data_IF_039900555531
#
_entry.id   IF_039900555531
#
_cell.length_a   1.000
_cell.length_b   1.000
_cell.length_c   1.000
_cell.angle_alpha   90.00
_cell.angle_beta   90.00
_cell.angle_gamma   90.00
#
_symmetry.space_group_name_H-M   'P 1'
#
loop_
_entity.id
_entity.type
_entity.pdbx_description
1 polymer ?
#
# COMPACT_ATOMS: atom_id res chain seq x y z
N UNK A 1 -13.63 50.24 -18.04
CA UNK A 1 -13.70 49.30 -18.51
C UNK A 1 -13.33 48.39 -19.29
N UNK A 2 -12.92 47.78 -19.83
CA UNK A 2 -12.06 47.15 -21.28
C UNK A 2 -12.59 46.09 -20.73
N UNK A 3 -13.30 44.75 -21.66
CA UNK A 3 -13.58 43.17 -20.96
C UNK A 3 -12.34 43.01 -22.09
N UNK A 4 -11.52 42.02 -21.72
CA UNK A 4 -10.61 41.58 -22.47
C UNK A 4 -11.28 40.38 -22.48
N UNK A 5 -11.86 40.11 -23.53
CA UNK A 5 -12.46 38.55 -24.04
C UNK A 5 -10.83 37.82 -24.16
N UNK A 6 -10.87 37.15 -23.38
CA UNK A 6 -10.32 35.73 -23.26
C UNK A 6 -10.52 34.94 -25.24
N UNK A 7 -9.54 35.43 -25.47
CA UNK A 7 -10.01 34.05 -26.93
C UNK A 7 -9.57 32.66 -26.77
N UNK A 8 -10.38 31.98 -26.73
CA UNK A 8 -10.29 30.32 -26.55
C UNK A 8 -9.13 30.22 -27.44
N UNK A 9 -8.08 29.95 -27.33
CA UNK A 9 -7.18 29.29 -27.72
C UNK A 9 -7.99 27.67 -28.52
N UNK A 10 -8.39 28.06 -29.78
CA UNK A 10 -8.47 27.01 -30.46
C UNK A 10 -7.38 25.53 -30.50
N UNK A 11 -7.05 24.80 -29.81
CA UNK A 11 -6.35 23.77 -29.93
C UNK A 11 -6.97 22.72 -30.91
N UNK A 12 -4.91 21.96 -31.38
CA UNK A 12 -5.41 21.04 -32.19
C UNK A 12 -6.39 20.04 -31.72
N UNK A 13 -6.92 19.54 -33.14
CA UNK A 13 -7.58 18.20 -32.99
C UNK A 13 -7.36 16.92 -32.47
N UNK A 14 -5.50 16.91 -32.86
CA UNK A 14 -5.03 16.09 -32.48
C UNK A 14 -3.82 16.17 -31.31
N UNK A 15 -3.93 17.22 -30.32
CA UNK A 15 -3.58 16.93 -29.20
C UNK A 15 -4.39 16.36 -28.01
N UNK A 16 -3.18 15.60 -27.54
CA UNK A 16 -3.39 14.60 -26.45
C UNK A 16 -3.98 15.89 -25.25
N UNK A 17 -5.43 15.22 -24.58
CA UNK A 17 -5.91 16.14 -23.31
C UNK A 17 -6.19 15.35 -22.62
N UNK A 18 -5.68 15.49 -21.59
CA UNK A 18 -6.02 14.80 -20.05
C UNK A 18 -7.79 15.32 -20.11
N UNK A 19 -8.23 14.11 -19.60
CA UNK A 19 -9.89 14.78 -19.23
C UNK A 19 -9.78 13.83 -17.64
N UNK A 20 -10.29 15.14 -17.10
CA UNK A 20 -11.01 14.50 -15.95
C UNK A 20 -11.94 13.79 -15.06
N UNK A 21 -11.89 12.54 -14.97
CA UNK A 21 -12.57 11.27 -14.20
C UNK A 21 -14.59 11.99 -13.80
N UNK A 22 -14.43 13.04 -13.28
CA UNK A 22 -15.29 13.89 -12.94
C UNK A 22 -16.45 14.29 -14.34
N UNK A 23 -15.93 14.52 -15.61
CA UNK A 23 -16.53 14.92 -16.62
C UNK A 23 -16.32 13.68 -17.42
N UNK A 24 -15.56 12.77 -17.24
CA UNK A 24 -15.78 10.99 -18.46
C UNK A 24 -16.94 10.33 -17.69
N UNK A 25 -17.52 9.70 -16.23
CA UNK A 25 -18.05 9.50 -15.70
C UNK A 25 -19.26 10.08 -15.41
N UNK A 26 -20.37 9.39 -15.47
CA UNK A 26 -22.04 8.99 -15.64
C UNK A 26 -22.31 9.50 -14.01
N UNK A 27 -23.38 10.48 -13.81
CA UNK A 27 -23.98 10.65 -12.38
C UNK A 27 -24.09 9.26 -11.56
N UNK A 28 -24.55 8.48 -12.16
CA UNK A 28 -24.52 6.90 -11.83
C UNK A 28 -23.04 6.54 -11.56
N UNK A 29 -22.36 6.48 -12.34
CA UNK A 29 -21.14 5.84 -12.44
C UNK A 29 -20.08 6.44 -10.97
N UNK A 30 -20.02 8.13 -10.84
CA UNK A 30 -19.91 9.28 -9.67
C UNK A 30 -20.09 8.51 -8.40
N UNK A 31 -21.66 8.15 -8.55
CA UNK A 31 -22.49 7.73 -7.37
C UNK A 31 -22.03 6.26 -6.54
N UNK A 32 -21.53 5.66 -7.88
CA UNK A 32 -20.94 4.49 -7.76
C UNK A 32 -19.82 3.98 -7.02
N UNK A 33 -18.91 5.05 -7.41
CA UNK A 33 -17.78 5.18 -6.59
C UNK A 33 -17.66 5.60 -5.44
N UNK A 34 -18.54 6.56 -4.92
CA UNK A 34 -18.71 6.87 -3.97
C UNK A 34 -19.33 5.38 -2.94
N UNK A 35 -20.17 4.89 -3.44
CA UNK A 35 -20.96 3.77 -2.69
C UNK A 35 -19.39 2.49 -2.64
N UNK A 36 -18.68 2.63 -3.39
CA UNK A 36 -17.31 1.77 -3.91
C UNK A 36 -16.30 2.09 -2.76
N UNK A 37 -16.02 3.27 -2.47
CA UNK A 37 -15.12 3.70 -1.47
C UNK A 37 -15.70 3.37 -0.24
N UNK A 38 -16.90 3.19 0.38
CA UNK A 38 -17.35 2.31 1.66
C UNK A 38 -16.67 1.33 2.30
N UNK A 39 -16.84 0.38 1.02
CA UNK A 39 -16.24 -0.81 1.23
C UNK A 39 -14.20 -0.58 1.42
N UNK A 40 -14.10 0.05 0.44
CA UNK A 40 -12.68 0.70 0.38
C UNK A 40 -11.98 0.93 1.78
N UNK A 41 -12.76 1.85 2.58
CA UNK A 41 -12.63 2.55 4.02
C UNK A 41 -12.35 1.37 4.60
N UNK A 42 -13.42 0.80 4.44
CA UNK A 42 -13.52 -0.19 5.82
C UNK A 42 -12.38 -1.48 5.58
N UNK A 43 -11.57 -1.98 4.39
CA UNK A 43 -10.69 -2.40 4.17
C UNK A 43 -9.44 -1.94 4.50
N UNK A 44 -9.34 -0.69 4.74
CA UNK A 44 -8.29 0.13 5.28
C UNK A 44 -7.86 0.24 6.83
N UNK A 45 -9.41 0.19 7.06
CA UNK A 45 -9.22 0.20 8.57
C UNK A 45 -9.49 -1.15 9.50
N UNK A 46 -9.43 -2.05 8.64
CA UNK A 46 -9.67 -3.50 9.05
C UNK A 46 -7.93 -4.35 9.13
N UNK A 47 -7.58 -3.99 7.66
CA UNK A 47 -6.27 -4.41 7.73
C UNK A 47 -5.11 -3.26 7.14
N UNK A 48 -4.70 -2.97 8.46
CA UNK A 48 -3.47 -2.24 8.69
C UNK A 48 -2.04 -2.77 8.09
N UNK A 49 -2.34 -4.56 8.81
CA UNK A 49 -0.85 -5.09 8.59
C UNK A 49 -0.83 -5.72 7.38
N UNK A 50 0.22 -6.69 6.71
CA UNK A 50 0.10 -7.54 5.70
C UNK A 50 -0.73 -9.15 6.31
N UNK A 51 -0.89 -9.26 7.53
CA UNK A 51 -1.51 -10.52 7.55
C UNK A 51 -2.98 -9.97 7.67
N UNK A 52 -3.29 -8.81 8.29
CA UNK A 52 -4.37 -8.42 8.29
C UNK A 52 -5.09 -8.52 6.66
N UNK A 53 -4.45 -7.82 5.85
CA UNK A 53 -4.98 -7.58 4.31
C UNK A 53 -5.32 -9.44 3.52
N UNK A 54 -4.37 -9.97 4.17
CA UNK A 54 -4.31 -11.76 3.88
C UNK A 54 -5.83 -12.29 4.66
N UNK A 55 -5.87 -12.14 6.07
CA UNK A 55 -7.08 -12.76 6.71
C UNK A 55 -8.24 -12.14 5.69
N UNK A 56 -8.51 -10.55 5.26
CA UNK A 56 -9.56 -10.00 4.82
C UNK A 56 -9.99 -10.72 3.55
N UNK A 57 -8.49 -10.67 3.29
CA UNK A 57 -8.54 -11.55 1.03
C UNK A 57 -9.37 -12.63 1.68
N UNK A 58 -8.91 -13.62 2.60
CA UNK A 58 -9.45 -14.88 2.61
C UNK A 58 -10.59 -15.21 3.13
N UNK A 59 -11.05 -14.05 3.89
CA UNK A 59 -13.03 -14.08 4.50
C UNK A 59 -13.55 -13.62 3.29
N UNK A 60 -13.25 -12.46 2.32
CA UNK A 60 -13.89 -12.26 1.06
C UNK A 60 -14.37 -13.31 -0.24
N UNK A 61 -13.21 -14.06 0.13
CA UNK A 61 -12.82 -15.20 -0.90
C UNK A 61 -13.76 -16.41 -0.99
N UNK A 62 -13.61 -17.06 0.55
CA UNK A 62 -14.67 -17.96 0.78
C UNK A 62 -15.97 -17.84 0.45
N UNK A 63 -16.31 -16.60 0.62
CA UNK A 63 -17.66 -16.45 -0.50
C UNK A 63 -18.36 -16.04 -1.15
N UNK A 64 -17.23 -16.74 -2.35
CA UNK A 64 -16.94 -16.11 -3.84
C UNK A 64 -16.92 -17.70 -4.15
N UNK A 65 -16.82 -18.05 -5.50
CA UNK A 65 -16.89 -19.30 -6.83
C UNK A 65 -14.79 -19.52 -6.98
N UNK A 66 -14.39 -17.99 -6.41
CA UNK A 66 -13.07 -18.64 -6.95
C UNK A 66 -12.08 -18.92 -6.15
N UNK A 67 -10.80 -19.26 -6.47
CA UNK A 67 -9.81 -20.35 -5.62
C UNK A 67 -8.83 -19.24 -4.91
N UNK A 68 -8.47 -19.45 -3.91
CA UNK A 68 -7.40 -19.21 -3.41
C UNK A 68 -6.09 -20.03 -2.80
N UNK A 69 -4.77 -18.99 -3.17
CA UNK A 69 -4.11 -19.87 -2.49
C UNK A 69 -2.93 -19.03 -1.27
N UNK A 70 -2.66 -19.46 -0.44
CA UNK A 70 -1.75 -18.55 0.22
C UNK A 70 -0.83 -19.20 0.93
N UNK A 71 0.30 -18.29 1.02
CA UNK A 71 1.76 -18.47 1.60
C UNK A 71 2.06 -17.77 2.90
N UNK A 72 2.42 -18.56 4.07
CA UNK A 72 2.46 -18.06 4.82
C UNK A 72 1.66 -16.86 6.12
N UNK A 73 0.63 -16.78 5.13
CA UNK A 73 -0.48 -15.65 5.65
C UNK A 73 0.13 -14.42 5.55
N UNK A 74 1.22 -14.26 4.56
CA UNK A 74 1.51 -13.09 4.34
C UNK A 74 1.72 -12.37 2.66
N UNK A 75 1.16 -13.65 1.68
CA UNK A 75 1.33 -13.99 0.34
C UNK A 75 0.08 -14.68 -0.35
N UNK A 76 -0.45 -14.29 -1.12
CA UNK A 76 -1.52 -14.69 -1.31
C UNK A 76 -1.91 -14.67 -3.25
N UNK A 77 -2.87 -15.78 -3.80
CA UNK A 77 -2.85 -15.45 -5.49
C UNK A 77 -4.74 -15.77 -5.31
N UNK A 78 -5.42 -14.94 -5.81
CA UNK A 78 -7.00 -15.30 -5.97
C UNK A 78 -6.69 -15.58 -7.85
N UNK A 79 -7.31 -16.79 -7.62
CA UNK A 79 -7.95 -17.28 -9.38
C UNK A 79 -8.99 -17.77 -9.97
N UNK A 80 -8.99 -17.31 -11.15
CA UNK A 80 -10.71 -17.39 -11.35
C UNK A 80 -10.06 -18.31 -13.28
N UNK A 81 -10.15 -19.65 -13.13
CA UNK A 81 -10.26 -19.71 -14.10
C UNK A 81 -10.64 -19.53 -15.38
N UNK A 82 -10.13 -19.31 -16.53
CA UNK A 82 -10.01 -18.21 -18.01
C UNK A 82 -10.83 -20.04 -18.99
N UNK A 83 -11.39 -19.29 -20.11
CA UNK A 83 -11.89 -20.03 -21.27
C UNK A 83 -10.70 -20.92 -22.10
N UNK A 84 -9.71 -19.96 -21.91
CA UNK A 84 -8.48 -20.48 -22.93
C UNK A 84 -7.58 -21.53 -21.81
N UNK A 85 -6.98 -22.12 -22.18
CA UNK A 85 -5.65 -23.40 -21.86
C UNK A 85 -4.65 -22.27 -20.95
N UNK A 86 -4.62 -22.68 -19.31
CA UNK A 86 -3.15 -21.82 -19.09
C UNK A 86 -1.87 -21.80 -20.09
N UNK A 87 -2.16 -23.09 -20.39
CA UNK A 87 -0.74 -23.20 -21.62
C UNK A 87 -0.61 -21.72 -22.67
N UNK A 88 -1.52 -20.79 -23.31
CA UNK A 88 -1.72 -19.65 -23.53
C UNK A 88 -1.29 -18.21 -22.78
N UNK A 89 -0.78 -18.48 -21.46
CA UNK A 89 -0.60 -17.64 -21.02
C UNK A 89 -1.68 -17.27 -19.49
N UNK A 90 -1.61 -16.04 -18.65
CA UNK A 90 -2.43 -15.91 -17.49
C UNK A 90 -2.39 -14.64 -18.15
N UNK A 91 -3.34 -13.22 -16.95
CA UNK A 91 -4.11 -12.10 -16.41
C UNK A 91 -3.40 -12.06 -15.28
N UNK A 92 -2.85 -11.16 -14.92
CA UNK A 92 -2.13 -11.11 -13.68
C UNK A 92 -2.40 -9.51 -13.39
N UNK A 93 -3.30 -9.24 -11.79
CA UNK A 93 -2.81 -8.05 -11.24
C UNK A 93 -1.88 -8.68 -10.19
N UNK A 94 -1.20 -7.17 -9.71
CA UNK A 94 -0.32 -7.88 -8.72
C UNK A 94 0.05 -6.43 -7.80
N UNK A 95 -0.51 -6.83 -6.51
CA UNK A 95 -0.28 -5.30 -5.80
C UNK A 95 0.60 -5.94 -4.28
N UNK A 96 1.19 -5.02 -3.89
CA UNK A 96 1.76 -5.37 -2.04
C UNK A 96 0.63 -5.26 -1.44
N UNK A 97 1.08 -5.79 -0.10
CA UNK A 97 -0.04 -5.45 0.82
C UNK A 97 1.08 -4.97 2.45
N UNK A 98 2.17 -4.95 2.09
CA UNK A 98 2.64 -4.21 3.13
C UNK A 98 2.32 -2.32 3.01
N UNK A 99 2.98 -1.78 4.23
CA UNK A 99 3.00 -0.31 4.09
C UNK A 99 3.90 0.53 5.04
N UNK A 100 4.39 1.38 5.16
CA UNK A 100 5.93 2.11 5.83
C UNK A 100 5.33 2.33 7.30
N UNK A 101 5.98 1.65 8.25
CA UNK A 101 5.71 1.94 9.92
C UNK A 101 6.78 1.33 11.06
N UNK A 102 6.33 1.38 11.83
CA UNK A 102 7.38 1.24 12.88
C UNK A 102 7.35 -0.47 13.81
N UNK A 103 7.93 -0.68 12.97
CA UNK A 103 8.30 -2.73 14.01
C UNK A 103 9.07 -2.32 14.66
N UNK A 104 8.34 -3.46 16.29
CA UNK A 104 8.99 -3.43 17.58
C UNK A 104 10.24 -4.01 17.61
N UNK A 105 11.39 -3.89 17.80
CA UNK A 105 12.75 -4.62 17.66
C UNK A 105 12.42 -6.00 18.46
N UNK A 106 13.59 -6.77 18.60
CA UNK A 106 13.55 -8.29 19.44
C UNK A 106 13.29 -8.05 20.79
N UNK A 107 14.11 -7.32 21.41
CA UNK A 107 13.68 -6.97 23.09
C UNK A 107 12.92 -5.55 23.34
N UNK A 108 12.11 -5.30 22.97
CA UNK A 108 11.66 -3.89 23.00
C UNK A 108 11.69 -2.71 24.42
N UNK A 109 11.12 -3.54 25.62
CA UNK A 109 10.92 -3.01 26.57
C UNK A 109 11.77 -2.75 27.34
N UNK A 110 12.03 -1.02 27.52
CA UNK A 110 12.74 -0.79 28.81
C UNK A 110 12.46 0.25 29.36
N UNK A 111 12.78 0.49 30.66
CA UNK A 111 12.31 1.47 31.59
C UNK A 111 13.01 2.89 31.53
N UNK A 112 12.72 4.59 30.94
CA UNK A 112 13.35 5.17 31.50
C UNK A 112 13.18 6.11 32.51
N UNK A 113 14.38 5.89 33.58
CA UNK A 113 14.45 6.01 34.95
C UNK A 113 14.44 7.54 34.77
N UNK A 114 14.61 8.92 33.98
CA UNK A 114 15.01 10.15 33.95
C UNK A 114 13.50 10.42 34.08
N UNK A 115 12.60 9.97 32.92
CA UNK A 115 11.62 10.22 32.76
C UNK A 115 10.22 9.83 33.14
N UNK A 116 10.73 8.40 33.94
CA UNK A 116 9.68 7.47 34.77
C UNK A 116 8.28 7.36 34.05
N UNK A 117 9.26 6.60 32.46
CA UNK A 117 7.83 6.11 31.78
C UNK A 117 8.53 4.64 31.01
N UNK A 118 8.24 3.83 30.67
CA UNK A 118 8.42 2.67 29.57
C UNK A 118 8.02 2.81 28.50
N UNK A 119 8.94 2.49 27.70
CA UNK A 119 9.17 2.66 26.16
C UNK A 119 9.31 1.41 25.51
N UNK A 120 8.58 0.99 23.71
CA UNK A 120 8.87 0.05 23.09
C UNK A 120 10.14 0.51 22.09
N UNK A 121 11.26 0.13 21.89
CA UNK A 121 12.09 0.60 20.74
C UNK A 121 11.65 -0.54 19.86
N UNK A 122 11.21 0.83 18.31
CA UNK A 122 11.17 0.80 17.71
C UNK A 122 12.17 0.73 15.88
N UNK A 123 12.28 -0.16 15.24
CA UNK A 123 12.82 0.01 14.07
C UNK A 123 11.87 0.66 12.57
N UNK A 124 12.01 2.05 11.66
CA UNK A 124 11.11 1.90 11.10
C UNK A 124 11.37 0.93 10.10
N UNK A 125 10.13 1.04 8.99
CA UNK A 125 10.12 -0.06 8.08
C UNK A 125 9.70 0.89 6.68
N UNK A 126 10.35 0.93 5.67
CA UNK A 126 9.81 1.32 4.33
C UNK A 126 11.20 2.71 4.65
N UNK A 127 10.16 3.59 3.23
CA UNK A 127 10.81 5.35 3.36
C UNK A 127 9.59 5.58 3.83
N UNK A 128 10.30 6.20 4.98
CA UNK A 128 9.46 7.22 5.74
C UNK A 128 10.33 8.40 5.90
N UNK A 129 9.47 9.84 5.88
CA UNK A 129 9.38 10.67 7.08
C UNK A 129 9.53 10.60 8.35
N UNK A 130 11.05 10.53 8.64
CA UNK A 130 10.46 10.52 10.47
C UNK A 130 9.88 11.09 11.34
N UNK A 131 10.08 12.46 10.96
CA UNK A 131 9.15 13.61 12.02
C UNK A 131 7.57 13.27 11.53
N UNK A 132 7.24 12.59 10.50
CA UNK A 132 5.71 12.27 10.28
C UNK A 132 4.90 11.78 11.37
N UNK A 133 6.21 10.97 12.47
CA UNK A 133 5.46 9.32 13.28
C UNK A 133 5.74 10.42 14.36
N UNK A 134 6.93 11.23 14.95
CA UNK A 134 6.37 11.60 16.21
C UNK A 134 5.18 12.38 16.63
N UNK A 135 4.29 12.30 17.76
CA UNK A 135 3.08 12.85 18.40
C UNK A 135 2.08 12.14 17.87
N UNK A 136 2.52 11.02 16.63
CA UNK A 136 1.11 10.56 16.53
C UNK A 136 0.15 9.48 16.85
N UNK A 137 -0.65 9.55 16.95
CA UNK A 137 -1.15 8.23 18.15
C UNK A 137 -1.29 6.65 17.30
N UNK A 138 -0.52 5.96 17.74
CA UNK A 138 -0.49 4.83 17.27
C UNK A 138 -1.42 3.75 17.48
N UNK A 139 -1.43 2.56 16.81
CA UNK A 139 -2.34 1.65 17.37
C UNK A 139 -1.16 0.30 17.47
N UNK A 140 -0.90 -0.63 17.97
CA UNK A 140 -0.03 -1.98 17.83
C UNK A 140 -1.01 -3.58 17.24
N UNK A 141 -0.36 -3.66 16.33
CA UNK A 141 -0.86 -4.86 15.47
C UNK A 141 0.29 -5.83 15.37
N UNK A 142 -0.66 -7.29 14.63
CA UNK A 142 0.98 -8.31 14.71
C UNK A 142 0.17 -9.50 15.72
N UNK A 143 1.28 -10.11 15.23
CA UNK A 143 1.56 -11.74 16.19
C UNK A 143 2.66 -11.70 16.83
N UNK A 144 1.96 -12.08 18.44
CA UNK A 144 3.23 -12.97 18.78
C UNK A 144 3.01 -14.28 19.12
N UNK A 145 4.30 -15.06 18.35
CA UNK A 145 4.34 -16.44 18.71
C UNK A 145 5.34 -16.87 19.51
N UNK A 146 4.51 -17.73 20.89
CA UNK A 146 4.85 -18.16 21.95
C UNK A 146 5.84 -19.30 21.72
N UNK A 147 6.37 -20.01 22.80
CA UNK A 147 7.47 -20.99 22.63
C UNK A 147 6.30 -22.24 22.32
N UNK A 148 5.38 -22.33 22.22
CA UNK A 148 4.90 -23.48 22.51
C UNK A 148 4.02 -23.56 21.31
N UNK A 149 4.46 -22.84 20.39
CA UNK A 149 4.04 -22.31 19.00
C UNK A 149 2.64 -21.54 18.90
N UNK A 150 2.01 -21.47 19.73
CA UNK A 150 0.42 -20.59 20.14
C UNK A 150 0.87 -19.35 19.36
N UNK A 151 -0.34 -18.57 19.06
CA UNK A 151 0.10 -17.27 18.05
C UNK A 151 -1.20 -16.93 19.09
N UNK A 152 -0.54 -15.74 19.63
CA UNK A 152 -1.56 -14.28 19.88
C UNK A 152 -1.66 -13.59 19.02
N UNK A 153 -2.62 -12.28 18.60
CA UNK A 153 -3.08 -11.80 17.85
C UNK A 153 -3.02 -10.41 18.65
N UNK A 154 -2.33 -9.62 18.33
CA UNK A 154 -2.77 -7.93 19.03
C UNK A 154 -3.09 -7.19 17.91
N UNK A 155 -4.11 -6.55 18.26
CA UNK A 155 -4.76 -5.44 17.73
C UNK A 155 -5.43 -4.32 18.60
N UNK A 156 -4.60 -3.39 19.36
CA UNK A 156 -5.01 -2.59 20.04
C UNK A 156 -4.74 -1.10 19.88
N UNK A 157 -5.90 -0.21 20.21
CA UNK A 157 -5.67 1.34 19.66
C UNK A 157 -6.70 1.42 18.49
N UNK A 158 -7.62 0.18 18.22
CA UNK A 158 -8.82 0.68 17.20
C UNK A 158 -10.28 1.31 17.86
N UNK A 159 -10.12 0.83 18.72
CA UNK A 159 -11.61 0.85 19.45
C UNK A 159 -11.34 1.92 20.19
N UNK A 160 -12.55 2.60 21.19
CA UNK A 160 -12.76 3.83 22.17
C UNK A 160 -12.32 3.32 23.15
N UNK A 161 -12.30 2.27 23.73
CA UNK A 161 -11.95 2.00 24.76
C UNK A 161 -10.64 1.51 24.54
N UNK A 162 -9.75 0.94 23.67
CA UNK A 162 -8.45 0.54 23.71
C UNK A 162 -7.14 1.90 23.97
N UNK A 163 -6.05 1.47 24.59
CA UNK A 163 -4.88 2.27 24.76
C UNK A 163 -4.33 2.87 23.38
N UNK A 164 -3.70 4.09 23.12
CA UNK A 164 -3.11 4.00 21.78
C UNK A 164 -1.34 4.86 22.71
N UNK A 165 -0.70 4.88 21.53
CA UNK A 165 0.82 4.87 22.23
C UNK A 165 1.28 6.23 20.76
N UNK A 166 2.39 6.35 21.40
CA UNK A 166 2.77 7.76 20.92
C UNK A 166 4.74 7.74 20.57
N UNK A 167 5.40 8.30 19.84
CA UNK A 167 7.07 8.56 19.87
C UNK A 167 6.84 10.10 20.77
N UNK A 168 7.58 10.23 21.84
CA UNK A 168 7.25 12.03 22.23
C UNK A 168 8.05 12.40 21.70
N UNK A 169 7.70 14.19 21.49
CA UNK A 169 8.90 14.76 21.03
C UNK A 169 8.78 16.28 21.72
N UNK A 170 10.32 17.06 21.19
CA UNK A 170 10.21 18.04 22.00
C UNK A 170 9.38 19.20 22.04
N UNK A 171 9.05 20.07 22.97
CA UNK A 171 8.35 21.45 22.94
C UNK A 171 9.43 22.10 22.28
N UNK A 172 8.65 23.75 22.04
CA UNK A 172 9.62 24.53 20.41
C UNK A 172 10.46 24.96 21.43
N UNK A 173 10.32 25.46 22.84
CA UNK A 173 11.15 26.13 23.56
C UNK A 173 12.88 25.30 23.70
N UNK A 174 12.63 23.51 23.69
CA UNK A 174 13.45 23.37 23.86
C UNK A 174 14.25 22.45 22.53
N UNK A 175 13.22 22.64 21.26
CA UNK A 175 13.46 22.28 20.32
C UNK A 175 15.01 23.09 19.33
N UNK A 176 15.27 24.52 19.56
CA UNK A 176 15.75 25.36 18.76
C UNK A 176 17.43 25.05 18.75
N UNK A 177 17.69 24.24 19.81
CA UNK A 177 19.38 24.24 19.72
C UNK A 177 19.28 22.71 19.16
N UNK A 178 18.35 21.71 19.82
CA UNK A 178 18.80 20.14 19.31
C UNK A 178 18.12 19.82 17.92
N UNK A 179 16.86 20.45 17.67
CA UNK A 179 16.74 19.87 16.43
C UNK A 179 16.50 20.91 15.15
N UNK A 180 16.04 22.37 15.02
CA UNK A 180 16.23 23.15 14.31
C UNK A 180 17.35 23.24 13.65
N UNK A 181 18.49 23.29 13.99
CA UNK A 181 19.80 23.53 13.89
C UNK A 181 20.00 22.24 12.95
N UNK A 182 19.25 21.28 12.82
CA UNK A 182 20.00 19.85 11.64
C UNK A 182 19.27 19.79 10.61
N UNK A 183 19.72 19.33 9.70
CA UNK A 183 18.62 18.62 8.56
C UNK A 183 17.27 18.23 8.66
N UNK A 184 16.04 17.80 8.08
CA UNK A 184 15.30 17.55 8.60
C UNK A 184 15.42 15.77 9.04
N UNK A 185 15.91 15.27 8.36
CA UNK A 185 16.01 14.02 8.15
C UNK A 185 17.13 13.14 9.15
N UNK A 186 18.21 14.53 10.15
CA UNK A 186 18.46 14.05 10.82
C UNK A 186 18.44 14.90 12.17
N UNK A 187 17.26 15.86 12.39
CA UNK A 187 16.35 16.25 13.20
C UNK A 187 15.65 15.23 14.26
N UNK A 188 15.03 14.25 14.04
CA UNK A 188 14.69 13.09 14.27
C UNK A 188 15.38 11.59 14.05
N UNK A 189 16.22 10.83 14.68
CA UNK A 189 16.67 9.65 14.56
C UNK A 189 16.17 8.92 14.68
N UNK A 190 16.33 7.43 13.57
CA UNK A 190 15.82 6.23 14.16
C UNK A 190 15.29 5.74 15.51
N UNK A 191 16.65 5.95 16.22
CA UNK A 191 16.60 5.79 17.08
C UNK A 191 15.63 6.16 18.35
N UNK A 192 14.96 7.25 18.07
CA UNK A 192 14.47 7.90 18.91
C UNK A 192 12.97 8.24 18.34
N UNK A 193 12.50 6.90 17.78
CA UNK A 193 11.60 6.63 17.56
C UNK A 193 10.72 5.45 18.45
N UNK A 194 11.40 5.12 19.27
CA UNK A 194 10.52 4.85 20.71
C UNK A 194 9.30 5.23 21.29
N UNK A 195 7.96 4.22 21.18
CA UNK A 195 6.64 4.58 21.51
C UNK A 195 6.15 3.75 22.65
N UNK A 196 6.21 5.40 23.77
CA UNK A 196 5.66 5.05 25.01
C UNK A 196 4.54 4.01 25.31
N UNK A 197 4.59 3.30 26.01
CA UNK A 197 4.09 2.17 26.58
C UNK A 197 3.37 2.08 28.61
N UNK A 198 4.07 3.19 29.11
CA UNK A 198 3.32 3.03 30.56
C UNK A 198 4.27 3.77 31.19
N UNK A 199 3.20 4.35 32.50
CA UNK A 199 4.43 4.56 33.46
C UNK A 199 3.46 4.73 34.61
N UNK A 200 3.11 3.14 35.07
CA UNK A 200 2.43 3.06 36.57
C UNK A 200 3.46 1.74 36.90
N UNK A 201 3.96 2.71 38.30
CA UNK A 201 4.77 1.79 39.19
C UNK A 201 4.32 0.24 38.97
N UNK A 202 5.00 -0.83 39.37
CA UNK A 202 4.72 -2.47 40.01
C UNK A 202 5.15 -1.57 41.69
N UNK A 203 4.25 -2.28 42.90
CA UNK A 203 4.10 -2.43 44.18
C UNK A 203 5.77 -3.21 44.19
N UNK A 204 6.92 -3.03 45.48
CA UNK A 204 7.70 -3.84 45.65
C UNK A 204 9.18 -2.80 45.33
N UNK A 205 10.35 -4.20 45.86
CA UNK A 205 11.43 -3.36 45.58
C UNK A 205 12.42 -4.26 43.98
N UNK A 206 11.80 -3.27 43.33
CA UNK A 206 12.08 -3.88 41.83
C UNK A 206 13.28 -2.46 41.56
N UNK A 207 14.12 -3.05 40.68
CA UNK A 207 14.96 -2.01 40.29
C UNK A 207 14.46 -0.84 39.00
N UNK A 208 13.51 -1.83 38.01
CA UNK A 208 12.39 -1.61 36.90
C UNK A 208 11.09 -1.44 36.81
N UNK A 209 10.49 -0.45 37.91
CA UNK A 209 9.00 -0.66 38.74
C UNK A 209 7.75 -0.72 37.42
N UNK A 210 8.61 -0.13 36.61
CA UNK A 210 7.49 0.26 35.25
C UNK A 210 7.52 -0.77 34.60
N UNK A 211 8.80 -0.93 34.13
CA UNK A 211 8.93 -2.58 33.12
C UNK A 211 7.82 -3.69 33.93
N UNK A 212 8.77 -3.77 35.24
CA UNK A 212 7.55 -5.04 36.17
C UNK A 212 6.09 -5.29 35.99
N UNK A 213 5.89 -3.92 36.11
CA UNK A 213 4.64 -3.52 36.07
C UNK A 213 3.53 -4.31 34.91
N UNK A 214 4.20 -4.05 33.91
CA UNK A 214 3.77 -4.13 32.36
C UNK A 214 3.98 -5.33 31.94
N UNK A 215 5.26 -6.09 32.48
CA UNK A 215 5.37 -7.29 32.27
C UNK A 215 3.96 -8.00 32.83
N UNK A 216 3.78 -8.25 34.25
CA UNK A 216 3.25 -8.17 34.61
C UNK A 216 1.37 -8.36 33.75
N UNK A 217 1.49 -7.41 33.38
CA UNK A 217 0.15 -7.12 32.71
C UNK A 217 -0.13 -7.81 31.58
N UNK A 218 1.09 -7.65 30.52
CA UNK A 218 1.36 -8.70 29.44
C UNK A 218 1.00 -10.02 29.52
N UNK A 219 2.13 -10.39 30.83
CA UNK A 219 1.61 -11.92 30.73
C UNK A 219 0.22 -12.13 31.87
N UNK A 220 -0.65 -11.33 32.18
CA UNK A 220 -1.96 -11.62 33.05
C UNK A 220 -2.80 -11.69 31.66
N UNK A 221 -2.99 -10.59 31.07
CA UNK A 221 -4.13 -10.20 29.98
C UNK A 221 -3.62 -11.11 28.71
N UNK A 222 -2.36 -11.52 28.31
CA UNK A 222 -2.17 -11.71 26.87
C UNK A 222 -1.53 -13.54 27.44
N UNK A 223 -0.83 -13.72 28.25
CA UNK A 223 -0.23 -14.86 28.57
C UNK A 223 1.46 -14.73 27.80
N UNK A 224 1.62 -13.63 27.69
CA UNK A 224 3.40 -12.91 27.36
C UNK A 224 3.95 -12.48 28.08
N UNK A 225 5.14 -13.48 27.96
CA UNK A 225 6.56 -13.14 28.69
C UNK A 225 7.59 -12.00 27.74
N UNK A 226 8.52 -11.74 28.62
CA UNK A 226 9.23 -10.90 27.47
C UNK A 226 10.31 -11.64 26.73
N UNK A 227 10.39 -13.34 26.69
CA UNK A 227 11.13 -13.63 25.95
C UNK A 227 10.10 -13.70 24.36
N UNK A 228 9.04 -14.09 24.43
CA UNK A 228 7.96 -13.98 23.81
C UNK A 228 8.06 -13.16 22.89
N UNK A 229 8.50 -11.83 22.79
CA UNK A 229 8.78 -10.31 22.11
C UNK A 229 10.06 -10.63 21.14
N UNK A 230 11.15 -12.01 21.05
CA UNK A 230 12.09 -12.51 20.20
C UNK A 230 11.12 -12.89 18.93
N UNK A 231 9.87 -13.69 18.68
CA UNK A 231 9.65 -14.62 18.44
C UNK A 231 8.39 -13.44 17.62
N UNK A 232 7.71 -12.42 18.15
CA UNK A 232 7.09 -11.54 17.93
C UNK A 232 7.14 -10.76 16.20
N UNK A 233 6.26 -10.46 15.61
CA UNK A 233 5.83 -9.49 14.52
C UNK A 233 4.80 -8.30 14.66
N UNK A 234 5.28 -7.60 15.88
CA UNK A 234 4.61 -6.48 16.36
C UNK A 234 4.59 -5.29 15.43
N UNK A 235 3.73 -4.71 14.90
CA UNK A 235 3.68 -3.30 13.94
C UNK A 235 2.90 -1.61 15.00
N UNK A 236 3.50 -0.67 14.93
CA UNK A 236 2.94 0.15 15.31
C UNK A 236 2.50 0.88 13.96
N UNK A 237 1.43 1.40 13.84
CA UNK A 237 0.30 2.24 13.07
C UNK A 237 -0.31 2.69 13.47
N UNK A 238 -0.97 4.29 12.37
CA UNK A 238 -1.48 5.04 12.81
C UNK A 238 -3.13 4.39 13.20
N UNK A 239 -3.57 4.55 13.99
CA UNK A 239 -4.72 4.71 15.00
C UNK A 239 -5.66 5.23 14.35
N UNK A 240 -5.47 5.83 13.33
CA UNK A 240 -6.76 6.55 12.46
C UNK A 240 -7.65 6.00 11.81
N UNK A 241 -9.22 5.99 11.32
CA UNK A 241 -9.80 5.83 10.53
C UNK A 241 -9.83 6.29 9.15
N UNK A 242 -10.25 5.56 8.55
CA UNK A 242 -10.01 5.79 6.83
C UNK A 242 -11.23 7.14 6.47
N UNK A 243 -10.99 8.15 6.58
CA UNK A 243 -12.15 9.34 6.01
C UNK A 243 -12.60 9.80 5.04
N UNK A 244 -13.91 10.23 5.16
CA UNK A 244 -13.89 11.42 3.80
C UNK A 244 -12.83 12.57 3.82
N UNK A 245 -12.55 13.35 2.96
CA UNK A 245 -11.62 14.18 3.22
C UNK A 245 -12.45 15.22 2.21
N UNK A 246 -12.19 16.62 2.66
CA UNK A 246 -12.69 18.07 1.95
C UNK A 246 -14.00 17.90 2.34
N UNK A 247 -14.86 19.47 2.07
CA UNK A 247 -16.52 19.44 2.06
C UNK A 247 -16.94 18.95 1.15
N UNK A 248 -16.73 18.73 -0.26
CA UNK A 248 -17.36 17.83 -0.91
C UNK A 248 -17.52 16.35 -0.58
N UNK A 249 -16.61 15.71 0.01
CA UNK A 249 -16.08 14.32 0.34
C UNK A 249 -15.64 13.73 -0.88
N UNK A 250 -15.00 14.31 -1.41
CA UNK A 250 -14.83 13.72 -3.10
C UNK A 250 -13.27 12.39 -2.71
N UNK A 251 -12.56 12.90 -1.68
CA UNK A 251 -11.39 12.39 -1.77
C UNK A 251 -11.29 11.71 0.15
N UNK A 252 -10.23 10.82 0.19
CA UNK A 252 -10.38 9.69 1.18
C UNK A 252 -8.69 9.98 1.78
N UNK A 253 -8.65 10.52 2.78
CA UNK A 253 -7.65 10.40 3.78
C UNK A 253 -7.70 8.97 4.65
N UNK A 254 -6.29 8.56 4.37
CA UNK A 254 -5.98 7.43 5.86
C UNK A 254 -4.40 6.90 5.91
N UNK A 255 -4.33 6.03 7.04
CA UNK A 255 -2.92 5.41 6.42
C UNK A 255 -2.95 4.19 5.34
N UNK A 256 -1.67 3.87 4.77
CA UNK A 256 -1.23 2.49 4.27
C UNK A 256 -2.28 2.16 2.70
N UNK A 257 -2.78 3.63 2.33
CA UNK A 257 -3.79 3.70 0.41
C UNK A 257 -2.31 2.97 0.03
N UNK A 258 -1.08 3.39 -0.19
CA UNK A 258 0.08 2.81 -0.68
C UNK A 258 0.05 1.53 -0.34
N UNK A 259 -0.33 -0.29 -0.64
CA UNK A 259 -1.02 -0.35 -1.60
C UNK A 259 -1.86 -1.07 -1.96
N UNK A 260 -2.44 -0.57 -0.35
CA UNK A 260 -3.80 -1.11 -0.37
C UNK A 260 -4.84 -0.47 -1.18
N UNK A 261 -4.74 0.64 -1.95
CA UNK A 261 -5.55 1.01 -3.26
C UNK A 261 -5.89 0.09 -3.95
N UNK A 262 -4.69 -0.75 -4.34
CA UNK A 262 -4.23 -1.22 -5.60
C UNK A 262 -5.03 -3.10 -4.78
N UNK A 263 -4.31 -3.35 -3.71
CA UNK A 263 -4.96 -4.24 -2.77
C UNK A 263 -6.26 -4.25 -2.95
N UNK A 264 -7.36 -3.70 -2.59
CA UNK A 264 -8.75 -3.91 -2.49
C UNK A 264 -9.50 -3.69 -3.89
N UNK A 265 -8.64 -2.86 -4.83
CA UNK A 265 -9.40 -2.54 -6.08
C UNK A 265 -9.33 -4.05 -6.95
N UNK A 266 -8.10 -4.40 -6.82
CA UNK A 266 -7.81 -6.07 -7.69
C UNK A 266 -8.63 -6.95 -7.12
N UNK A 267 -8.60 -7.04 -5.77
CA UNK A 267 -9.91 -8.03 -4.63
C UNK A 267 -10.71 -7.87 -5.69
N UNK A 268 -11.63 -6.38 -5.47
CA UNK A 268 -12.93 -6.34 -6.10
C UNK A 268 -12.81 -6.89 -7.51
N UNK A 269 -12.03 -6.44 -8.25
CA UNK A 269 -11.70 -6.51 -9.53
C UNK A 269 -12.42 -8.18 -9.87
N UNK A 270 -11.06 -8.92 -9.20
CA UNK A 270 -11.28 -10.47 -9.56
C UNK A 270 -12.76 -11.39 -8.77
N UNK A 271 -13.20 -10.65 -8.07
CA UNK A 271 -14.37 -11.51 -7.05
C UNK A 271 -15.75 -10.90 -8.31
N UNK A 272 -15.78 -9.64 -8.99
CA UNK A 272 -16.99 -9.61 -10.02
C UNK A 272 -16.41 -9.94 -11.69
N UNK A 273 -15.87 -10.61 -12.01
CA UNK A 273 -15.33 -11.51 -13.16
C UNK A 273 -15.80 -12.83 -12.65
N UNK A 274 -16.33 -13.46 -14.16
CA UNK A 274 -16.86 -14.56 -14.15
C UNK A 274 -16.45 -15.57 -14.68
N UNK A 275 -16.38 -15.14 -15.87
CA UNK A 275 -15.51 -16.28 -17.24
C UNK A 275 -14.92 -15.68 -18.15
N UNK A 276 -13.63 -15.11 -17.67
CA UNK A 276 -12.34 -14.29 -18.45
C UNK A 276 -12.12 -15.31 -19.40
N UNK A 277 -11.78 -14.32 -20.24
CA UNK A 277 -11.08 -15.44 -21.42
C UNK A 277 -9.58 -16.03 -21.26
N UNK A 278 -8.99 -15.85 -20.66
CA UNK A 278 -7.58 -16.07 -20.15
C UNK A 278 -7.99 -15.81 -18.47
N UNK A 279 -7.03 -17.09 -17.96
CA UNK A 279 -7.29 -17.34 -16.78
C UNK A 279 -6.68 -15.89 -16.06
N UNK A 280 -7.51 -15.69 -14.70
CA UNK A 280 -7.27 -14.23 -14.38
C UNK A 280 -6.72 -14.41 -12.93
N UNK A 281 -5.49 -13.75 -12.27
CA UNK A 281 -5.22 -14.03 -11.00
C UNK A 281 -4.95 -12.96 -10.30
N UNK A 282 -4.84 -12.32 -9.09
CA UNK A 282 -5.10 -11.17 -8.40
C UNK A 282 -4.05 -11.54 -7.43
N UNK A 283 -2.43 -10.99 -7.27
CA UNK A 283 -1.72 -11.51 -6.91
C UNK A 283 -1.18 -10.45 -5.46
N UNK A 284 -0.96 -10.77 -4.47
CA UNK A 284 -1.19 -9.97 -3.25
C UNK A 284 0.54 -10.23 -2.77
N UNK A 285 1.58 -9.73 -2.57
CA UNK A 285 2.84 -9.93 -2.15
C UNK A 285 3.21 -8.66 -1.15
N UNK A 286 4.42 -9.51 -0.11
CA UNK A 286 4.98 -8.68 0.95
C UNK A 286 5.95 -7.89 0.19
N UNK A 287 6.84 -7.68 1.14
CA UNK A 287 8.01 -6.28 1.82
C UNK A 287 8.33 -5.29 0.21
N UNK A 288 7.42 -5.23 -0.36
CA UNK A 288 7.74 -4.18 -1.53
C UNK A 288 8.50 -3.29 -1.21
N UNK A 289 7.92 -2.41 -0.15
CA UNK A 289 8.56 -1.22 1.03
C UNK A 289 10.03 -1.49 1.34
N UNK A 290 10.21 -2.49 1.15
CA UNK A 290 12.06 -2.85 1.60
C UNK A 290 12.94 -3.18 0.40
N UNK A 291 12.32 -3.61 -1.09
CA UNK A 291 12.68 -3.81 -1.86
C UNK A 291 12.63 -5.05 -2.20
N UNK A 292 11.53 -6.00 -1.96
CA UNK A 292 10.87 -7.29 -2.19
C UNK A 292 11.91 -8.30 -1.90
N UNK A 293 12.82 -8.02 -0.45
CA UNK A 293 13.88 -9.08 -0.26
C UNK A 293 13.00 -9.85 1.34
N UNK A 294 12.90 -11.48 0.96
CA UNK A 294 12.14 -12.00 1.71
C UNK A 294 11.49 -13.12 0.86
N UNK A 295 10.74 -14.09 1.75
CA UNK A 295 10.13 -15.19 0.91
C UNK A 295 8.93 -14.92 1.05
N UNK A 296 8.08 -14.20 1.00
CA UNK A 296 6.92 -13.74 0.39
C UNK A 296 6.39 -12.63 -0.53
N UNK A 297 7.51 -12.41 -1.51
CA UNK A 297 7.75 -11.20 -2.18
C UNK A 297 7.65 -11.55 -3.88
N UNK A 298 7.79 -10.39 -4.26
CA UNK A 298 7.17 -10.31 -6.02
C UNK A 298 8.96 -11.43 -6.34
N UNK A 299 9.89 -11.08 -5.97
CA UNK A 299 11.46 -11.40 -6.52
C UNK A 299 11.47 -13.26 -6.35
N UNK A 300 10.48 -13.48 -4.82
CA UNK A 300 10.47 -15.00 -5.15
C UNK A 300 9.49 -15.75 -5.67
N UNK A 301 9.82 -16.23 -7.20
CA UNK A 301 8.49 -16.71 -8.22
C UNK A 301 8.11 -18.35 -7.94
N UNK A 302 8.50 -19.15 -6.98
CA UNK A 302 8.26 -19.98 -6.71
C UNK A 302 6.59 -20.30 -6.55
N UNK A 303 6.20 -19.04 -5.88
CA UNK A 303 4.93 -19.45 -5.19
C UNK A 303 3.63 -19.22 -6.39
N UNK A 304 3.90 -18.33 -7.42
CA UNK A 304 3.32 -18.33 -8.57
C UNK A 304 3.80 -19.56 -9.49
N UNK A 305 4.89 -20.21 -10.26
CA UNK A 305 5.34 -21.19 -10.27
C UNK A 305 4.11 -22.66 -9.83
N UNK A 306 4.41 -21.98 -8.57
CA UNK A 306 3.54 -23.36 -7.69
C UNK A 306 2.20 -23.60 -8.42
N UNK A 307 1.08 -22.70 -8.51
CA UNK A 307 -0.03 -22.42 -8.67
C UNK A 307 0.16 -22.29 -10.32
N UNK A 308 0.45 -22.42 -10.60
CA UNK A 308 0.50 -22.49 -12.23
C UNK A 308 0.77 -24.24 -12.67
N UNK A 309 1.75 -24.74 -11.92
CA UNK A 309 1.54 -25.78 -12.22
C UNK A 309 0.13 -26.53 -11.60
N UNK A 310 -0.13 -26.54 -10.17
CA UNK A 310 -1.89 -26.96 -9.39
C UNK A 310 -2.71 -26.52 -10.36
N UNK A 311 -2.46 -25.55 -11.87
CA UNK A 311 -3.40 -25.02 -12.33
C UNK A 311 -3.73 -26.26 -13.76
N UNK A 312 -2.20 -26.13 -14.22
CA UNK A 312 -2.21 -27.57 -14.73
C UNK A 312 -0.76 -28.07 -14.46
N UNK A 313 -0.90 -29.32 -14.51
CA UNK A 313 0.70 -29.90 -14.14
C UNK A 313 1.14 -30.56 -15.35
N UNK A 314 0.73 -30.22 -16.36
CA UNK A 314 1.60 -30.71 -17.75
C UNK A 314 2.04 -29.75 -18.53
N UNK A 315 1.80 -28.58 -18.16
CA UNK A 315 2.17 -27.26 -18.47
C UNK A 315 3.81 -26.86 -18.60
N UNK A 316 4.30 -26.06 -19.47
CA UNK A 316 5.82 -25.63 -19.66
C UNK A 316 5.59 -24.26 -18.62
N UNK A 317 6.16 -24.23 -17.24
CA UNK A 317 5.58 -22.92 -16.79
C UNK A 317 6.55 -21.66 -17.60
N UNK A 318 7.57 -21.71 -17.78
CA UNK A 318 8.14 -20.67 -18.31
C UNK A 318 7.55 -20.40 -19.79
N UNK A 319 7.03 -21.28 -20.63
CA UNK A 319 6.41 -20.86 -21.86
C UNK A 319 5.03 -20.23 -21.47
N UNK A 320 4.45 -20.70 -20.54
CA UNK A 320 3.16 -19.70 -19.96
C UNK A 320 3.64 -18.40 -19.29
N UNK A 321 4.94 -18.23 -18.15
CA UNK A 321 5.02 -16.59 -18.52
C UNK A 321 5.37 -15.56 -19.75
N UNK A 322 6.41 -16.57 -20.77
CA UNK A 322 6.59 -15.56 -21.85
C UNK A 322 5.18 -15.10 -22.57
N UNK A 323 4.42 -15.75 -22.09
CA UNK A 323 2.70 -15.41 -23.17
C UNK A 323 1.46 -14.75 -22.04
N UNK A 324 2.06 -14.46 -20.75
CA UNK A 324 1.69 -13.69 -19.56
C UNK A 324 1.77 -12.15 -19.69
N UNK A 325 0.43 -11.54 -19.22
CA UNK A 325 -0.05 -9.91 -19.18
C UNK A 325 -0.13 -9.63 -17.58
N UNK A 326 0.86 -8.92 -17.06
CA UNK A 326 0.26 -8.16 -16.07
C UNK A 326 0.20 -6.67 -16.11
N UNK A 327 -0.48 -6.38 -15.17
CA UNK A 327 -0.56 -4.93 -14.78
C UNK A 327 0.38 -5.14 -13.04
N UNK A 328 1.10 -4.32 -13.14
CA UNK A 328 1.98 -3.98 -11.61
C UNK A 328 0.97 -2.77 -11.32
N UNK A 329 -0.29 -3.06 -9.94
CA UNK A 329 -0.85 -2.44 -10.08
C UNK A 329 -0.40 -2.10 -8.42
N UNK A 330 0.17 -0.41 -8.38
CA UNK A 330 1.12 0.51 -7.39
C UNK A 330 0.20 1.80 -7.47
N UNK A 331 0.00 2.37 -6.79
CA UNK A 331 -0.02 3.86 -7.07
C UNK A 331 0.89 4.74 -7.03
N UNK A 332 0.63 6.32 -8.10
CA UNK A 332 1.28 7.01 -8.37
C UNK A 332 1.45 8.05 -7.29
N UNK A 333 2.53 9.00 -7.26
CA UNK A 333 2.46 10.05 -6.50
C UNK A 333 1.71 11.30 -7.26
N UNK A 334 0.67 11.71 -6.85
CA UNK A 334 -0.04 12.80 -7.27
C UNK A 334 0.78 14.29 -6.74
N UNK A 335 0.42 15.09 -8.44
CA UNK A 335 1.34 16.36 -8.38
C UNK A 335 0.43 17.07 -6.15
N UNK A 336 1.75 17.17 -5.97
CA UNK A 336 1.23 18.34 -4.73
C UNK A 336 1.24 20.21 -4.80
N UNK A 337 0.36 20.18 -4.56
CA UNK A 337 0.04 21.54 -4.74
C UNK A 337 1.18 22.47 -3.75
N UNK A 338 2.34 22.53 -2.73
CA UNK A 338 2.89 23.23 -2.58
C UNK A 338 3.94 23.15 -2.82
N UNK A 339 4.53 22.04 -3.65
CA UNK A 339 5.86 21.26 -4.16
C UNK A 339 5.57 21.46 -5.57
N UNK A 340 4.63 21.94 -6.16
CA UNK A 340 4.79 21.65 -7.96
C UNK A 340 6.28 21.37 -8.90
N UNK A 341 7.52 22.34 -8.28
CA UNK A 341 8.89 22.34 -8.78
C UNK A 341 9.52 20.83 -8.65
N UNK A 342 8.87 20.25 -7.99
CA UNK A 342 9.59 18.55 -8.14
C UNK A 342 8.93 17.97 -8.72
N UNK A 343 7.95 18.52 -9.41
CA UNK A 343 7.27 17.54 -10.58
C UNK A 343 7.63 18.14 -12.08
N UNK A 344 7.32 17.12 -13.42
CA UNK A 344 7.24 17.73 -14.39
C UNK A 344 5.58 17.53 -14.61
N UNK A 345 5.64 18.56 -15.08
CA UNK A 345 4.20 19.05 -14.96
C UNK A 345 2.87 18.06 -15.99
N UNK A 346 3.86 17.92 -17.38
CA UNK A 346 2.90 17.37 -18.66
C UNK A 346 2.89 16.19 -18.24
N UNK A 347 3.83 15.33 -17.61
CA UNK A 347 4.01 13.93 -17.60
C UNK A 347 3.92 13.40 -15.91
N UNK A 348 3.23 14.69 -15.14
CA UNK A 348 2.56 14.63 -13.71
C UNK A 348 1.40 13.69 -13.59
N UNK A 349 0.98 12.55 -12.61
CA UNK A 349 -0.05 12.36 -12.30
C UNK A 349 -0.87 13.57 -11.71
N UNK A 350 -2.43 13.48 -11.82
CA UNK A 350 -3.45 14.68 -10.90
C UNK A 350 -4.30 13.57 -10.55
N UNK A 351 -4.88 14.12 -9.24
CA UNK A 351 -6.21 13.61 -8.75
C UNK A 351 -7.24 14.03 -9.26
N UNK A 352 -8.04 12.72 -9.52
CA UNK A 352 -9.63 13.20 -10.03
C UNK A 352 -9.33 12.95 -11.96
N UNK A 353 -8.38 12.43 -12.29
CA UNK A 353 -7.86 12.45 -13.70
C UNK A 353 -8.20 10.80 -14.06
N UNK A 354 -8.54 9.66 -12.86
CA UNK A 354 -8.27 8.43 -13.09
C UNK A 354 -6.90 7.97 -12.89
N UNK A 355 -6.99 6.43 -13.56
CA UNK A 355 -5.65 5.81 -13.22
C UNK A 355 -4.82 5.59 -13.92
N UNK A 356 -3.70 6.10 -13.45
CA UNK A 356 -2.37 6.39 -13.86
C UNK A 356 -1.44 5.43 -14.52
N UNK A 357 -1.27 5.70 -16.04
CA UNK A 357 -0.22 4.75 -16.71
C UNK A 357 0.82 4.69 -16.70
N UNK A 358 2.00 4.12 -15.94
CA UNK A 358 3.54 4.95 -16.13
C UNK A 358 3.93 3.38 -16.97
N UNK A 359 4.60 3.67 -17.82
CA UNK A 359 5.20 3.01 -19.28
C UNK A 359 6.88 2.55 -18.74
N UNK A 360 7.46 3.22 -17.62
CA UNK A 360 8.96 2.91 -16.69
C UNK A 360 8.30 3.69 -15.50
N UNK A 361 9.19 3.46 -13.83
CA UNK A 361 9.50 3.55 -12.77
C UNK A 361 10.39 3.77 -13.01
N UNK A 362 11.40 3.89 -11.66
CA UNK A 362 13.03 3.57 -11.51
C UNK A 362 13.45 5.57 -11.37
N UNK A 363 14.69 5.48 -11.57
CA UNK A 363 15.49 6.84 -10.91
C UNK A 363 16.62 6.79 -12.26
N UNK A 364 16.97 8.53 -12.26
CA UNK A 364 17.55 8.85 -13.38
C UNK A 364 17.80 8.36 -14.49
N UNK A 365 18.49 7.24 -15.39
CA UNK A 365 18.35 6.70 -16.57
C UNK A 365 17.11 5.34 -16.45
N UNK A 366 16.14 5.46 -15.51
CA UNK A 366 15.52 4.22 -15.86
C UNK A 366 16.07 3.31 -14.99
N UNK A 367 16.71 3.38 -14.43
CA UNK A 367 17.77 2.14 -13.32
C UNK A 367 16.43 1.48 -12.14
N UNK A 368 16.84 0.28 -12.17
CA UNK A 368 16.06 -0.48 -11.52
C UNK A 368 14.32 -0.48 -11.65
N UNK A 369 13.86 -0.25 -13.09
CA UNK A 369 12.73 -0.08 -13.45
C UNK A 369 12.50 -1.23 -14.14
N UNK A 370 10.77 -1.52 -14.71
CA UNK A 370 10.65 -1.83 -16.18
C UNK A 370 10.29 -0.90 -17.31
N UNK A 371 10.39 -0.96 -18.16
CA UNK A 371 10.01 0.14 -18.86
C UNK A 371 9.38 -1.29 -20.22
N UNK A 372 8.02 -0.70 -20.14
CA UNK A 372 6.91 -1.02 -20.95
C UNK A 372 6.92 -1.21 -22.24
N UNK A 373 6.64 -2.27 -23.09
CA UNK A 373 6.61 -2.32 -24.65
C UNK A 373 5.56 -1.71 -25.04
N UNK A 374 5.84 -0.92 -26.36
CA UNK A 374 5.23 -0.35 -27.01
C UNK A 374 3.67 -0.55 -27.62
N UNK A 375 3.89 -1.70 -27.84
CA UNK A 375 2.94 -2.47 -28.04
C UNK A 375 1.96 -3.06 -27.17
N UNK A 376 2.50 -3.49 -25.88
CA UNK A 376 1.69 -3.40 -24.37
C UNK A 376 1.07 -2.11 -23.86
N UNK A 377 1.49 -0.74 -24.16
CA UNK A 377 0.84 0.43 -23.73
C UNK A 377 0.16 0.30 -24.59
N UNK A 378 0.16 0.30 -26.21
CA UNK A 378 -0.75 0.26 -26.90
C UNK A 378 -1.96 -0.47 -26.87
N UNK A 379 -1.95 -1.71 -26.60
CA UNK A 379 -2.80 -2.71 -25.90
C UNK A 379 -3.65 -2.26 -24.60
N UNK A 380 -3.04 -1.51 -23.93
CA UNK A 380 -3.35 -1.31 -22.44
C UNK A 380 -4.57 -0.02 -22.95
N UNK A 381 -3.91 1.44 -23.11
CA UNK A 381 -4.43 2.05 -23.74
C UNK A 381 -6.05 2.11 -24.98
N UNK A 382 -5.82 1.03 -25.60
CA UNK A 382 -6.69 0.83 -26.19
C UNK A 382 -8.31 0.37 -25.23
N UNK A 383 -7.63 -0.75 -24.61
CA UNK A 383 -8.58 -1.50 -23.71
C UNK A 383 -9.29 -0.33 -22.71
N UNK A 384 -8.50 0.62 -21.93
CA UNK A 384 -9.15 1.61 -21.57
C UNK A 384 -10.07 2.77 -21.74
N UNK A 385 -9.79 2.76 -23.54
CA UNK A 385 -10.18 3.71 -24.23
C UNK A 385 -11.86 2.87 -24.19
N UNK A 386 -11.54 2.02 -24.72
CA UNK A 386 -12.85 1.34 -25.00
C UNK A 386 -13.94 1.01 -24.41
N UNK A 387 -13.51 0.98 -22.85
CA UNK A 387 -14.55 0.72 -21.65
C UNK A 387 -14.68 1.81 -21.36
N UNK A 388 -14.06 3.52 -21.76
CA UNK A 388 -14.75 5.10 -21.66
C UNK A 388 -14.08 4.60 -20.04
N UNK A 389 -13.13 3.99 -19.52
CA UNK A 389 -12.04 4.13 -18.02
C UNK A 389 -11.33 5.48 -18.29
N UNK A 390 -11.86 6.45 -17.06
CA UNK A 390 -10.54 7.32 -16.93
C UNK A 390 -9.09 7.42 -16.86
N UNK A 391 -8.44 7.34 -17.86
CA UNK A 391 -7.03 7.34 -17.57
C UNK A 391 -5.85 8.36 -17.67
N UNK A 392 -4.46 8.53 -17.49
CA UNK A 392 -3.84 9.44 -17.68
C UNK A 392 -2.39 8.93 -17.56
N UNK A 393 -1.16 9.22 -18.51
CA UNK A 393 -0.44 8.75 -18.50
C UNK A 393 0.68 9.50 -17.56
N UNK A 394 1.84 9.12 -16.76
CA UNK A 394 2.44 9.68 -15.75
C UNK A 394 4.03 9.20 -15.45
N UNK A 395 4.92 10.09 -14.75
CA UNK A 395 5.81 9.48 -14.42
C UNK A 395 6.01 10.28 -13.37
N UNK A 396 7.19 9.52 -12.20
CA UNK A 396 7.50 10.40 -11.16
C UNK A 396 8.56 10.78 -10.87
N UNK A 397 8.08 12.28 -10.59
CA UNK A 397 8.78 13.16 -10.53
C UNK A 397 9.50 13.67 -11.71
N UNK A 398 10.63 14.48 -11.30
CA UNK A 398 11.49 15.09 -12.38
C UNK A 398 12.55 14.34 -12.59
N UNK A 399 13.48 14.08 -13.80
CA UNK A 399 14.38 12.78 -14.23
C UNK A 399 15.24 12.46 -13.20
N UNK A 400 15.73 13.26 -12.56
CA UNK A 400 16.97 13.58 -11.81
C UNK A 400 16.88 13.78 -10.10
N UNK A 401 15.04 14.00 -10.17
CA UNK A 401 14.91 14.50 -8.69
C UNK A 401 13.75 13.38 -8.47
N UNK A 402 13.07 12.33 -9.10
CA UNK A 402 11.95 11.33 -8.64
C UNK A 402 12.64 10.29 -9.43
N UNK A 403 11.69 9.02 -8.87
CA UNK A 403 11.85 7.63 -9.28
C UNK A 403 11.76 7.02 -8.16
N UNK A 404 10.76 5.43 -8.30
CA UNK A 404 11.34 4.60 -7.44
C UNK A 404 10.98 3.29 -8.42
N UNK A 405 11.29 2.28 -7.81
CA UNK A 405 10.85 0.62 -8.38
C UNK A 405 10.04 0.21 -8.24
N UNK A 406 9.07 -0.60 -8.51
CA UNK A 406 7.94 -1.21 -8.44
C UNK A 406 7.97 -2.77 -8.77
N UNK A 407 7.29 -3.54 -8.12
CA UNK A 407 7.56 -5.01 -8.50
C UNK A 407 7.13 -5.08 -9.52
N UNK A 408 7.35 -4.27 -11.02
CA UNK A 408 6.96 -4.66 -11.99
C UNK A 408 8.68 -5.57 -12.82
N UNK A 409 9.57 -4.92 -12.35
CA UNK A 409 10.93 -5.52 -12.69
C UNK A 409 10.81 -6.77 -12.51
N UNK A 410 10.33 -7.62 -11.49
CA UNK A 410 10.54 -9.07 -11.13
C UNK A 410 9.52 -9.60 -11.95
N UNK A 411 8.75 -9.26 -12.57
CA UNK A 411 8.07 -9.90 -13.61
C UNK A 411 8.27 -9.69 -14.79
N UNK A 412 8.99 -8.40 -14.81
CA UNK A 412 9.51 -8.57 -16.76
C UNK A 412 10.87 -9.19 -16.52
N UNK A 413 11.63 -9.64 -15.85
CA UNK A 413 12.48 -10.74 -15.69
C UNK A 413 12.03 -11.97 -16.15
N UNK A 414 10.78 -12.44 -15.92
CA UNK A 414 10.04 -13.67 -16.14
C UNK A 414 9.65 -13.84 -17.81
N UNK A 415 9.84 -12.49 -18.55
CA UNK A 415 10.09 -12.48 -19.83
C UNK A 415 8.15 -12.06 -20.08
N UNK A 416 7.49 -11.82 -19.31
CA UNK A 416 5.88 -11.32 -19.13
C UNK A 416 5.91 -10.11 -19.57
N UNK A 417 4.78 -9.30 -20.32
CA UNK A 417 4.51 -8.13 -20.53
C UNK A 417 4.12 -7.78 -19.37
N UNK A 418 4.43 -6.40 -18.99
CA UNK A 418 4.39 -5.49 -17.73
C UNK A 418 4.24 -4.38 -17.91
N UNK A 419 3.19 -3.75 -17.20
CA UNK A 419 2.93 -2.21 -17.35
C UNK A 419 2.55 -1.53 -15.64
N UNK A 420 2.99 -0.48 -15.38
CA UNK A 420 2.40 -0.12 -14.26
C UNK A 420 0.94 1.03 -14.11
N UNK A 421 0.24 0.33 -13.00
CA UNK A 421 -1.25 0.85 -13.19
C UNK A 421 -1.69 1.06 -12.19
N UNK A 422 -1.80 2.04 -11.46
CA UNK A 422 -2.28 2.58 -10.55
C UNK A 422 -3.31 3.85 -10.05
N UNK A 423 -4.17 4.45 -9.05
CA UNK A 423 -4.74 5.55 -8.22
C UNK A 423 -2.95 6.22 -8.07
N UNK A 424 -3.74 8.31 -8.67
CA UNK A 424 -2.59 8.78 -8.04
C UNK A 424 -2.99 8.71 -6.48
N UNK A 425 -1.79 9.00 -5.66
CA UNK A 425 -2.20 9.44 -4.15
C UNK A 425 -1.34 10.63 -3.65
N UNK A 426 -1.07 11.52 -2.98
CA UNK A 426 -0.63 12.48 -2.15
C UNK A 426 0.06 11.94 -0.89
N UNK A 427 0.64 12.58 -0.25
CA UNK A 427 1.43 12.23 0.75
C UNK A 427 1.78 10.86 1.09
N UNK A 428 1.88 9.69 0.07
CA UNK A 428 2.48 8.62 -0.01
C UNK A 428 3.58 8.81 0.62
N UNK A 429 3.60 7.35 1.98
CA UNK A 429 4.36 6.85 2.96
C UNK A 429 4.41 7.69 4.06
N UNK A 430 3.41 8.79 4.57
CA UNK A 430 3.21 9.16 5.12
C UNK A 430 2.02 8.53 6.23
N UNK A 431 1.58 8.99 7.49
CA UNK A 431 0.64 8.46 8.24
C UNK A 431 -0.63 8.78 7.95
N UNK A 432 -0.72 9.57 6.50
CA UNK A 432 -2.00 9.90 6.36
C UNK A 432 -1.81 10.51 4.78
N UNK A 433 -2.54 9.68 4.18
CA UNK A 433 -2.33 9.47 2.92
C UNK A 433 -3.41 9.98 2.13
N UNK A 434 -3.87 10.61 1.26
CA UNK A 434 -4.96 11.21 0.37
C UNK A 434 -4.93 10.73 -1.00
N UNK A 435 -6.14 10.03 -1.58
CA UNK A 435 -6.53 9.52 -2.69
C UNK A 435 -8.17 10.24 -2.69
N UNK A 436 -8.40 10.42 -4.47
CA UNK A 436 -9.77 10.22 -4.94
C UNK A 436 -10.31 9.02 -5.05
N UNK A 437 -11.68 9.56 -5.00
CA UNK A 437 -13.00 8.22 -4.73
C UNK A 437 -13.05 8.33 -6.39
N UNK A 438 -12.81 8.77 -7.36
CA UNK A 438 -13.26 8.34 -8.87
C UNK A 438 -11.75 7.77 -8.99
N UNK A 439 -10.55 8.21 -8.81
CA UNK A 439 -9.60 7.80 -9.63
C UNK A 439 -9.32 5.98 -8.38
N UNK A 440 -9.68 6.05 -7.48
CA UNK A 440 -9.47 4.51 -7.21
C UNK A 440 -11.08 3.26 -7.63
N UNK A 441 -11.92 4.53 -7.98
CA UNK A 441 -12.84 3.52 -8.71
C UNK A 441 -12.37 2.93 -10.03
N UNK A 442 -11.72 3.93 -10.82
CA UNK A 442 -11.25 3.96 -12.09
C UNK A 442 -10.50 2.80 -11.89
N UNK A 443 -9.03 2.65 -10.97
CA UNK A 443 -8.70 1.47 -10.87
C UNK A 443 -9.08 0.18 -10.75
N UNK A 444 -10.31 -0.21 -9.79
CA UNK A 444 -11.06 -1.19 -9.83
C UNK A 444 -11.68 -1.68 -11.44
N UNK A 445 -12.24 -0.52 -11.97
CA UNK A 445 -12.82 -0.67 -13.59
C UNK A 445 -11.59 -1.40 -14.36
N UNK A 446 -10.91 -0.83 -14.40
CA UNK A 446 -9.11 -0.69 -15.24
C UNK A 446 -8.85 -2.44 -15.03
N UNK A 447 -8.68 -2.48 -13.71
CA UNK A 447 -7.99 -4.29 -13.43
C UNK A 447 -9.46 -5.29 -13.65
N UNK A 448 -10.68 -5.20 -13.36
CA UNK A 448 -11.71 -5.66 -14.14
C UNK A 448 -11.90 -5.96 -15.82
N UNK A 449 -11.82 -5.05 -16.07
CA UNK A 449 -11.51 -4.90 -17.95
C UNK A 449 -10.46 -5.83 -18.33
N UNK A 450 -9.24 -5.80 -17.79
CA UNK A 450 -7.95 -6.63 -17.75
C UNK A 450 -8.05 -7.61 -17.41
N UNK A 451 -8.47 -8.34 -16.52
CA UNK A 451 -9.20 -9.75 -15.73
C UNK A 451 -9.95 -10.57 -16.78
N UNK A 452 -10.52 -9.62 -17.20
CA UNK A 452 -11.71 -9.98 -18.40
C UNK A 452 -11.21 -10.45 -20.18
N UNK A 453 -10.38 -9.67 -20.46
CA UNK A 453 -9.40 -9.35 -21.62
C UNK A 453 -9.03 -10.63 -22.05
#
# INVERSE_FOLDING_TARGET
MVEEKKKKDKESKYAYKKKSAWEVFTKDQIKKAFDFCEGYKKFLDTAKTEREAITYINEKIKKTGCKIFINRDKEAAVVVPGEKPVAEGVRIVISHIDSPRLDLKQIPLYEDTNSNVALFETHYYGGIKKFHWVVTPLALHGIVVKKDGSKIVFNLGEHPGDPVFSVPDLLPHLSYKVQDVKKLDEAITGESLDIIVGSKPAKGDFSEKIKTALLDKLYKEYGTSEEDFISAELEAVPAYKARDMGFDRSLIGAYGQDDRACTYTSLRAIMDIKKPRYTAIAFFVDKEEIGSEGNTTAQVTTFLRSIIKKLDPHVDVDNVMLKSKVISADVNSAVTPNYTDVFELKNASTLGYGVVMSKFTGHGGKYSANDASAEYVAEIRTLLNKNKIPWQAAELGKVDNGGGGTVAKYFSRLGMEVIDLGPPVMSMHSPYEIASKVDIYSAYLAYKAFLES
#
